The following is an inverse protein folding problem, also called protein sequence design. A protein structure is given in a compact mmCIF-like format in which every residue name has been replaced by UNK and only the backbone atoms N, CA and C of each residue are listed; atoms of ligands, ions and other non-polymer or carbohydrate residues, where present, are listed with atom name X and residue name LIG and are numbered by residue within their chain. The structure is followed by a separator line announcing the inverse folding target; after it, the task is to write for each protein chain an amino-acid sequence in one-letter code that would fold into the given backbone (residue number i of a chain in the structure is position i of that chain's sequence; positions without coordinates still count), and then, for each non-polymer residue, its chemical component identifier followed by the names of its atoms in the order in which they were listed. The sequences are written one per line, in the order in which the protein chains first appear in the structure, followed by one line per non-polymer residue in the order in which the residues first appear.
data_IF_496503244448
#
_entry.id   IF_496503244448
#
_cell.length_a   1.000
_cell.length_b   1.000
_cell.length_c   1.000
_cell.angle_alpha   90.00
_cell.angle_beta   90.00
_cell.angle_gamma   90.00
#
_symmetry.space_group_name_H-M   'P 1'
#
loop_
_entity.id
_entity.type
_entity.pdbx_description
1 polymer ?
#
# COMPACT_ATOMS: atom_id res chain seq x y z
N UNK A 1 29.78 2.33 -7.54
CA UNK A 1 29.97 1.55 -5.83
C UNK A 1 30.00 2.29 -5.35
N UNK A 2 31.14 3.48 -5.04
CA UNK A 2 30.88 4.61 -4.17
C UNK A 2 29.45 5.59 -4.16
N UNK A 3 29.75 5.67 -5.76
CA UNK A 3 28.64 6.59 -6.18
C UNK A 3 27.07 6.50 -5.97
N UNK A 4 26.86 4.97 -6.40
CA UNK A 4 25.62 4.43 -6.21
C UNK A 4 25.26 5.00 -4.12
N UNK A 5 25.90 3.73 -3.68
CA UNK A 5 25.87 3.73 -2.23
C UNK A 5 25.37 5.57 -1.50
N UNK A 6 25.86 6.25 -1.91
CA UNK A 6 25.77 7.52 -2.08
C UNK A 6 24.55 8.45 -2.23
N UNK A 7 24.20 8.04 -3.41
CA UNK A 7 22.63 8.49 -4.05
C UNK A 7 21.62 7.56 -3.02
N UNK A 8 21.96 6.53 -2.55
CA UNK A 8 21.05 5.25 -1.77
C UNK A 8 20.79 6.06 -0.72
N UNK A 9 22.33 6.74 0.18
CA UNK A 9 21.79 7.24 1.69
C UNK A 9 20.99 8.21 1.29
N UNK A 10 21.39 9.66 -0.03
CA UNK A 10 20.88 10.83 -0.37
C UNK A 10 18.98 10.34 -0.03
N UNK A 11 18.72 9.02 -1.19
CA UNK A 11 17.08 8.84 -1.19
C UNK A 11 16.38 8.28 -0.19
N UNK A 12 17.39 7.96 1.49
CA UNK A 12 16.78 7.47 2.37
C UNK A 12 16.48 8.98 3.11
N UNK A 13 17.53 9.47 3.57
CA UNK A 13 17.54 10.67 3.72
C UNK A 13 16.04 11.46 3.33
N UNK A 14 15.83 11.79 1.85
CA UNK A 14 14.88 11.95 1.49
C UNK A 14 13.39 11.72 2.03
N UNK A 15 13.68 10.35 2.54
CA UNK A 15 12.26 9.53 2.89
C UNK A 15 12.33 9.77 3.92
N UNK A 16 13.40 9.99 4.66
CA UNK A 16 13.13 10.21 6.51
C UNK A 16 12.53 11.91 6.70
N UNK A 17 13.23 13.00 5.82
CA UNK A 17 12.19 14.31 5.52
C UNK A 17 10.90 14.36 5.79
N UNK A 18 10.32 13.34 4.61
CA UNK A 18 9.25 13.42 4.01
C UNK A 18 7.93 12.63 5.24
N UNK A 19 8.75 11.77 5.56
CA UNK A 19 7.75 11.22 6.89
C UNK A 19 8.06 12.21 8.08
N UNK A 20 8.94 13.28 8.35
CA UNK A 20 9.03 13.93 9.40
C UNK A 20 8.24 15.21 8.49
N UNK A 21 7.04 15.13 7.63
CA UNK A 21 6.41 16.23 6.77
C UNK A 21 7.11 17.51 6.93
N UNK A 22 8.49 17.13 6.31
CA UNK A 22 9.48 18.33 5.66
C UNK A 22 9.58 18.22 4.17
N UNK A 23 8.38 18.23 3.69
CA UNK A 23 8.01 18.02 1.99
C UNK A 23 9.40 18.53 1.01
N UNK A 24 9.49 20.29 1.24
CA UNK A 24 10.33 20.85 1.08
C UNK A 24 11.89 20.16 0.55
N UNK A 25 12.50 19.49 1.78
CA UNK A 25 14.02 19.14 1.86
C UNK A 25 13.72 17.67 0.89
N UNK A 26 12.85 16.90 1.33
CA UNK A 26 12.26 15.64 0.96
C UNK A 26 12.66 15.74 -0.53
N UNK A 27 11.96 16.94 -1.34
CA UNK A 27 11.86 16.88 -3.22
C UNK A 27 13.17 17.56 -3.16
N UNK A 28 14.20 18.14 -2.43
CA UNK A 28 15.10 18.94 -2.92
C UNK A 28 15.98 17.84 -2.92
N UNK A 29 15.62 16.91 -2.21
CA UNK A 29 16.98 15.99 -1.93
C UNK A 29 16.75 14.99 -3.28
N UNK A 30 15.53 14.38 -3.37
CA UNK A 30 14.72 13.61 -4.51
C UNK A 30 15.46 13.98 -5.59
N UNK A 31 15.59 15.23 -6.31
CA UNK A 31 15.62 15.97 -7.09
C UNK A 31 17.24 15.83 -7.61
N UNK A 32 17.93 16.02 -6.83
CA UNK A 32 19.47 15.78 -6.81
C UNK A 32 20.03 14.23 -6.47
N UNK A 33 19.34 13.33 -6.16
CA UNK A 33 19.92 11.95 -6.45
C UNK A 33 19.14 11.77 -7.61
N UNK A 34 18.05 12.08 -8.19
CA UNK A 34 17.53 11.23 -9.52
C UNK A 34 18.37 11.66 -10.46
N UNK A 35 18.88 13.03 -10.56
CA UNK A 35 19.71 13.52 -11.90
C UNK A 35 20.97 12.35 -11.58
N UNK A 36 21.25 11.75 -10.48
CA UNK A 36 22.56 10.52 -10.22
C UNK A 36 21.90 9.46 -10.46
N UNK A 37 20.81 8.83 -10.57
CA UNK A 37 20.59 7.79 -10.96
C UNK A 37 20.66 7.30 -12.21
N UNK A 38 21.23 6.38 -12.96
CA UNK A 38 21.37 5.81 -14.21
C UNK A 38 20.20 5.02 -14.41
N UNK A 39 19.65 4.98 -16.00
CA UNK A 39 18.87 3.51 -16.49
C UNK A 39 19.56 2.73 -16.20
N UNK A 40 20.93 2.45 -16.06
CA UNK A 40 21.57 0.90 -15.70
C UNK A 40 21.65 1.09 -14.22
N UNK A 41 21.30 1.71 -13.39
CA UNK A 41 21.65 1.51 -12.22
C UNK A 41 20.91 0.42 -11.26
N UNK A 42 21.28 -0.42 -10.04
CA UNK A 42 20.94 -1.74 -9.70
C UNK A 42 19.24 -1.52 -9.31
N UNK A 43 18.76 -2.62 -9.52
CA UNK A 43 17.18 -2.93 -9.08
C UNK A 43 16.84 -1.53 -7.87
N UNK A 44 17.54 -2.07 -6.84
CA UNK A 44 17.20 -1.73 -4.98
C UNK A 44 17.66 -0.11 -5.23
N UNK A 45 18.58 0.75 -6.03
CA UNK A 45 18.18 2.02 -6.41
C UNK A 45 17.08 2.57 -6.85
N UNK A 46 16.98 2.26 -8.09
CA UNK A 46 15.48 2.18 -8.96
C UNK A 46 14.00 2.33 -7.61
N UNK A 47 14.09 1.22 -6.68
CA UNK A 47 13.27 0.94 -5.66
C UNK A 47 13.60 2.32 -4.47
N UNK A 48 14.63 1.86 -4.38
CA UNK A 48 15.03 3.06 -3.07
C UNK A 48 14.00 5.02 -3.66
N UNK A 49 14.25 4.80 -4.85
CA UNK A 49 13.71 6.71 -5.29
C UNK A 49 12.33 6.25 -6.05
N UNK A 50 11.82 5.17 -6.02
CA UNK A 50 10.37 4.90 -6.27
C UNK A 50 9.66 5.13 -5.01
N UNK A 51 10.49 4.62 -3.42
CA UNK A 51 9.99 5.07 -1.93
C UNK A 51 10.42 6.65 -1.99
N UNK A 52 11.27 7.36 -2.13
CA UNK A 52 11.21 8.75 -2.49
C UNK A 52 10.49 9.08 -3.04
N UNK A 53 9.72 8.90 -4.31
CA UNK A 53 8.90 9.69 -4.84
C UNK A 53 7.24 9.11 -4.47
N UNK A 54 7.18 8.21 -3.36
CA UNK A 54 6.01 7.85 -2.65
C UNK A 54 5.50 9.11 -1.51
N UNK A 55 6.89 9.09 -1.07
CA UNK A 55 7.25 9.76 0.13
C UNK A 55 6.78 11.39 -0.14
N UNK A 56 7.27 11.85 -0.99
CA UNK A 56 7.29 13.50 -1.37
C UNK A 56 5.53 13.59 -1.88
N UNK A 57 4.69 12.51 -2.09
CA UNK A 57 3.65 12.74 -3.06
C UNK A 57 3.54 12.72 -4.36
N UNK A 58 4.39 12.87 -4.95
CA UNK A 58 4.85 12.13 -6.59
C UNK A 58 4.09 11.05 -6.78
N UNK A 59 3.17 10.42 -6.56
CA UNK A 59 2.47 9.28 -6.86
C UNK A 59 2.87 8.65 -8.83
N UNK A 60 2.20 9.69 -9.11
CA UNK A 60 2.25 9.97 -10.86
C UNK A 60 3.52 9.29 -11.40
N UNK A 61 4.42 9.92 -10.74
CA UNK A 61 5.79 10.11 -11.25
C UNK A 61 6.53 8.20 -10.54
N UNK A 62 6.23 8.07 -9.41
CA UNK A 62 6.05 6.50 -8.44
C UNK A 62 5.80 5.21 -9.71
N UNK A 63 4.41 5.92 -10.35
CA UNK A 63 3.81 4.56 -10.48
C UNK A 63 4.03 4.28 -12.42
N UNK A 64 4.51 5.97 -13.62
CA UNK A 64 5.42 6.08 -14.41
C UNK A 64 6.78 4.77 -14.44
N UNK A 65 7.46 5.26 -13.36
CA UNK A 65 8.76 4.95 -12.72
C UNK A 65 8.74 2.77 -12.95
N UNK A 66 7.68 2.90 -11.69
CA UNK A 66 7.29 1.26 -11.30
C UNK A 66 6.59 0.70 -13.07
N UNK A 67 6.07 1.38 -14.02
CA UNK A 67 5.63 0.84 -15.29
C UNK A 67 6.35 0.39 -16.06
N UNK A 68 7.77 1.49 -15.92
CA UNK A 68 8.97 1.25 -16.61
C UNK A 68 9.61 -0.49 -16.28
N UNK A 69 10.03 -0.70 -15.05
CA UNK A 69 11.24 -1.18 -14.37
C UNK A 69 9.94 -2.66 -14.60
N UNK A 70 8.61 -3.31 -14.35
CA UNK A 70 7.83 -3.81 -14.87
C UNK A 70 8.23 -4.05 -15.83
N UNK A 71 7.93 -3.87 -17.22
CA UNK A 71 8.05 -4.05 -18.71
C UNK A 71 9.70 -4.30 -18.89
N UNK A 72 10.60 -3.54 -18.35
CA UNK A 72 12.29 -3.89 -18.33
C UNK A 72 12.44 -5.15 -18.24
N UNK A 73 11.72 -5.75 -16.84
CA UNK A 73 12.16 -6.66 -15.93
C UNK A 73 11.05 -7.82 -16.41
N UNK A 74 9.89 -7.96 -16.96
CA UNK A 74 8.74 -8.83 -17.29
C UNK A 74 9.09 -9.98 -17.21
N UNK A 75 10.15 -10.48 -17.67
CA UNK A 75 10.88 -12.16 -17.40
C UNK A 75 11.80 -12.49 -16.57
N UNK A 76 12.08 -10.82 -15.59
CA UNK A 76 12.78 -11.80 -13.99
C UNK A 76 12.17 -11.82 -12.72
N UNK A 77 11.44 -12.91 -12.48
CA UNK A 77 10.88 -12.82 -11.60
C UNK A 77 11.50 -13.06 -10.04
N UNK A 78 12.61 -12.68 -10.13
CA UNK A 78 13.51 -12.30 -8.52
C UNK A 78 13.56 -10.90 -8.66
N UNK A 79 13.01 -9.97 -9.50
CA UNK A 79 12.88 -8.92 -9.53
C UNK A 79 11.64 -8.33 -9.20
N UNK A 80 10.76 -8.63 -10.21
CA UNK A 80 9.39 -8.81 -9.63
C UNK A 80 8.79 -9.08 -8.16
N UNK A 81 9.33 -10.08 -7.96
CA UNK A 81 9.35 -10.10 -6.29
C UNK A 81 9.43 -8.90 -5.67
N UNK A 82 10.85 -8.25 -5.76
CA UNK A 82 11.11 -7.04 -5.28
C UNK A 82 10.21 -5.75 -5.36
N UNK A 83 9.70 -5.68 -6.46
CA UNK A 83 8.70 -4.56 -7.44
C UNK A 83 7.21 -4.67 -6.15
N UNK A 84 6.76 -6.55 -6.17
CA UNK A 84 5.59 -6.11 -5.55
C UNK A 84 5.01 -5.80 -4.26
N UNK A 85 5.92 -5.01 -3.21
CA UNK A 85 5.43 -4.75 -2.18
C UNK A 85 5.23 -3.53 -2.47
N UNK A 86 5.43 -2.45 -3.54
CA UNK A 86 4.84 -1.04 -3.97
C UNK A 86 4.05 -1.11 -4.84
N UNK A 87 3.20 -2.18 -5.58
CA UNK A 87 2.62 -2.23 -6.13
C UNK A 87 0.95 -2.08 -5.79
N UNK A 88 -0.05 -1.61 -6.06
CA UNK A 88 -1.30 -1.75 -6.08
C UNK A 88 -2.05 -3.57 -6.41
N UNK A 89 -0.93 -4.20 -7.32
CA UNK A 89 -1.50 -6.00 -7.04
C UNK A 89 0.02 -6.23 -7.50
N UNK A 90 0.59 -7.77 -7.06
CA UNK A 90 1.49 -8.05 -7.28
C UNK A 90 1.37 -8.79 -8.81
N UNK A 91 2.61 -8.44 -9.13
CA UNK A 91 2.96 -8.98 -10.95
C UNK A 91 3.75 -10.08 -10.68
N UNK A 92 4.69 -10.41 -10.19
CA UNK A 92 5.78 -11.66 -10.33
C UNK A 92 4.48 -12.94 -9.64
N UNK A 93 4.66 -14.01 -9.94
CA UNK A 93 4.28 -15.66 -10.07
C UNK A 93 4.21 -16.08 -8.89
N UNK A 94 4.99 -15.88 -7.87
CA UNK A 94 5.25 -16.22 -6.35
C UNK A 94 4.31 -15.12 -5.49
N UNK A 95 4.46 -13.78 -5.53
CA UNK A 95 3.58 -12.80 -5.44
C UNK A 95 2.04 -13.12 -5.59
N UNK A 96 1.75 -13.62 -6.51
CA UNK A 96 0.20 -13.63 -7.34
C UNK A 96 0.00 -14.84 -6.22
N UNK A 97 0.63 -15.77 -6.29
CA UNK A 97 0.41 -17.18 -5.42
C UNK A 97 0.55 -16.60 -3.99
N UNK A 98 1.04 -16.51 -3.25
CA UNK A 98 0.97 -16.06 -2.22
C UNK A 98 -0.07 -14.91 -1.74
N UNK A 99 -0.38 -14.15 -2.33
CA UNK A 99 -1.57 -13.47 -2.34
C UNK A 99 -2.71 -14.32 -2.57
N UNK A 100 -2.93 -15.00 -3.62
CA UNK A 100 -4.44 -15.45 -3.81
C UNK A 100 -4.72 -16.58 -2.86
N UNK A 101 -3.56 -17.25 -2.02
CA UNK A 101 -3.48 -18.41 -0.82
C UNK A 101 -4.06 -17.44 0.17
N UNK A 102 -3.42 -16.53 0.83
CA UNK A 102 -3.94 -15.78 1.85
C UNK A 102 -5.16 -15.07 2.32
N UNK A 103 -5.72 -14.62 0.67
CA UNK A 103 -6.88 -14.12 0.41
C UNK A 103 -7.96 -14.80 0.61
N UNK A 104 -7.29 -15.96 -0.09
CA UNK A 104 -8.52 -16.95 -0.48
C UNK A 104 -9.24 -17.45 1.27
N UNK A 105 -8.50 -17.49 2.40
CA UNK A 105 -8.06 -17.81 3.55
C UNK A 105 -9.45 -16.77 4.25
N UNK A 106 -8.79 -15.35 4.29
CA UNK A 106 -9.18 -14.34 4.67
C UNK A 106 -10.74 -13.92 4.13
N UNK A 107 -11.26 -13.72 3.19
CA UNK A 107 -12.43 -14.10 2.43
C UNK A 107 -13.59 -15.71 3.09
N UNK A 108 -12.76 -16.65 3.25
CA UNK A 108 -13.55 -17.69 3.93
C UNK A 108 -14.05 -17.64 4.93
N UNK A 109 -13.04 -16.85 5.78
CA UNK A 109 -13.26 -16.70 7.27
C UNK A 109 -13.98 -15.39 7.68
N UNK A 110 -13.70 -14.51 6.55
CA UNK A 110 -15.47 -13.30 6.46
C UNK A 110 -16.53 -14.02 6.46
N UNK A 111 -16.81 -14.79 5.43
CA UNK A 111 -18.01 -15.69 5.33
C UNK A 111 -18.83 -16.75 6.16
N UNK A 112 -17.75 -17.09 7.02
CA UNK A 112 -17.87 -17.89 8.08
C UNK A 112 -18.62 -16.70 9.47
N UNK A 113 -18.13 -15.74 9.09
CA UNK A 113 -18.66 -14.36 10.05
C UNK A 113 -17.44 -14.48 11.24
N UNK A 114 -16.44 -15.38 10.58
CA UNK A 114 -15.10 -14.93 11.65
C UNK A 114 -14.30 -14.00 11.03
N UNK A 115 -14.75 -12.62 11.56
CA UNK A 115 -14.26 -11.33 11.72
C UNK A 115 -12.64 -11.41 12.29
N UNK A 116 -12.40 -11.55 13.08
CA UNK A 116 -11.37 -11.96 13.80
C UNK A 116 -10.27 -12.66 13.37
N UNK A 117 -10.37 -13.86 12.94
CA UNK A 117 -9.57 -14.93 11.85
C UNK A 117 -9.84 -13.69 10.36
N UNK A 118 -10.26 -12.93 9.59
CA UNK A 118 -10.58 -12.47 8.82
C UNK A 118 -9.41 -11.41 8.87
N UNK A 119 -9.86 -11.03 9.92
CA UNK A 119 -8.52 -9.62 9.87
C UNK A 119 -7.19 -9.81 10.08
N UNK A 120 -6.89 -11.03 11.31
CA UNK A 120 -5.47 -11.48 11.29
C UNK A 120 -5.21 -12.13 9.54
N UNK A 121 -5.79 -13.16 8.68
CA UNK A 121 -5.07 -12.78 7.39
C UNK A 121 -5.10 -11.61 6.91
N UNK A 122 -5.97 -10.45 6.26
CA UNK A 122 -5.46 -9.60 5.88
C UNK A 122 -4.80 -8.84 6.61
N UNK A 123 -4.27 -8.73 7.84
CA UNK A 123 -2.74 -8.25 8.50
C UNK A 123 -1.82 -8.88 8.00
N UNK A 124 -1.79 -10.06 7.55
CA UNK A 124 -0.80 -10.93 7.59
C UNK A 124 -0.21 -10.17 5.74
N UNK A 125 -1.45 -10.69 4.74
CA UNK A 125 -1.25 -10.09 3.47
C UNK A 125 -0.87 -8.40 3.56
N UNK A 126 -1.67 -7.44 4.26
CA UNK A 126 -1.31 -6.47 4.41
C UNK A 126 0.42 -5.87 4.81
N UNK A 127 0.79 -6.72 5.27
CA UNK A 127 2.28 -6.46 5.51
C UNK A 127 3.49 -7.10 4.72
N UNK A 128 2.83 -8.28 3.62
CA UNK A 128 3.71 -8.20 2.70
C UNK A 128 3.22 -7.49 1.41
N UNK A 129 2.31 -7.21 1.06
CA UNK A 129 1.86 -6.24 0.15
C UNK A 129 0.91 -4.90 0.93
N UNK A 130 1.91 -4.33 1.37
CA UNK A 130 1.27 -2.73 1.86
C UNK A 130 0.66 -1.83 1.33
N UNK A 131 0.80 -1.80 -0.25
CA UNK A 131 0.28 -0.72 -1.26
C UNK A 131 -1.19 -1.49 -2.12
N UNK A 132 -1.44 -2.85 -1.85
CA UNK A 132 -2.61 -3.88 -2.46
C UNK A 132 -3.85 -3.15 -1.73
N UNK A 133 -4.40 -2.12 -2.49
CA UNK A 133 -5.91 -1.74 -2.46
C UNK A 133 -6.62 -2.70 -2.59
N UNK A 134 -6.81 -4.21 -2.52
CA UNK A 134 -7.73 -4.94 -2.51
C UNK A 134 -7.82 -5.63 -1.19
N UNK A 135 -6.49 -5.94 -0.35
CA UNK A 135 -6.26 -6.35 0.85
C UNK A 135 -6.71 -5.30 1.70
N UNK A 136 -6.58 -4.25 1.61
CA UNK A 136 -7.10 -3.17 2.67
C UNK A 136 -8.49 -2.61 2.94
N UNK A 137 -8.68 -2.97 1.78
CA UNK A 137 -10.70 -3.05 1.21
C UNK A 137 -10.98 -4.08 1.90
N UNK A 138 -10.78 -5.29 2.03
CA UNK A 138 -10.93 -6.50 2.81
C UNK A 138 -10.72 -6.27 4.29
N UNK A 139 -9.73 -5.68 4.26
CA UNK A 139 -9.56 -6.01 6.31
C UNK A 139 -10.86 -4.67 6.71
N UNK A 140 -10.50 -3.45 5.67
CA UNK A 140 -11.87 -2.57 6.35
C UNK A 140 -13.00 -3.11 6.61
N UNK A 141 -13.45 -3.98 5.37
CA UNK A 141 -14.99 -4.89 5.30
C UNK A 141 -14.57 -5.67 6.62
N UNK A 142 -13.78 -6.55 6.49
CA UNK A 142 -13.95 -7.53 8.16
C UNK A 142 -13.85 -7.05 9.68
N UNK A 143 -12.85 -5.67 9.94
CA UNK A 143 -13.63 -4.57 10.35
C UNK A 143 -15.17 -4.21 10.67
N UNK A 144 -15.40 -3.66 9.65
CA UNK A 144 -16.95 -2.87 10.33
C UNK A 144 -17.98 -4.87 9.99
N UNK A 145 -17.51 -5.64 9.39
CA UNK A 145 -18.17 -7.15 10.34
C UNK A 145 -18.43 -7.29 11.93
N UNK A 146 -16.84 -7.27 12.03
CA UNK A 146 -16.58 -7.27 13.53
C UNK A 146 -17.78 -5.89 14.36
N UNK A 147 -17.39 -4.82 14.23
CA UNK A 147 -18.46 -3.85 14.86
C UNK A 147 -19.79 -3.53 14.90
N UNK A 148 -20.47 -3.93 13.28
CA UNK A 148 -21.31 -4.45 13.33
C UNK A 148 -22.01 -5.60 14.71
N UNK A 149 -21.39 -6.63 14.39
CA UNK A 149 -21.93 -7.85 15.09
C UNK A 149 -21.49 -8.30 16.70
N UNK A 150 -20.17 -8.21 17.34
CA UNK A 150 -19.50 -7.77 17.95
C UNK A 150 -18.81 -6.70 18.92
N UNK A 151 -18.64 -6.61 20.01
CA UNK A 151 -18.07 -5.40 20.57
C UNK A 151 -17.00 -5.01 19.95
N UNK A 152 -16.55 -3.56 19.18
CA UNK A 152 -15.48 -2.75 19.17
C UNK A 152 -14.70 -2.94 19.69
N UNK A 153 -12.98 -3.29 18.95
CA UNK A 153 -11.98 -3.46 19.96
C UNK A 153 -11.02 -1.88 20.04
N UNK A 154 -10.63 -1.66 20.92
CA UNK A 154 -9.45 -0.77 20.79
C UNK A 154 -8.73 -0.27 19.56
N UNK A 155 -9.43 0.57 18.86
CA UNK A 155 -8.74 0.63 17.92
C UNK A 155 -8.90 0.56 16.49
N UNK A 156 -10.10 -0.12 16.55
CA UNK A 156 -10.65 -0.52 15.05
C UNK A 156 -11.30 0.40 14.04
N UNK A 157 -12.01 1.51 15.07
CA UNK A 157 -11.98 2.57 14.12
C UNK A 157 -10.99 3.53 13.81
N UNK A 158 -9.95 3.40 14.17
CA UNK A 158 -8.78 4.49 14.00
C UNK A 158 -8.15 3.69 12.80
N UNK A 159 -7.68 2.03 12.76
CA UNK A 159 -7.56 1.54 11.86
C UNK A 159 -8.19 1.71 10.41
N UNK A 160 -9.67 1.51 10.68
CA UNK A 160 -10.72 1.97 9.27
C UNK A 160 -10.14 3.60 8.62
N UNK A 161 -9.77 4.34 9.75
CA UNK A 161 -9.81 5.83 8.93
C UNK A 161 -7.97 5.76 8.83
N UNK A 162 -6.98 5.14 9.34
CA UNK A 162 -6.39 5.58 8.62
C UNK A 162 -6.25 4.69 7.02
N UNK A 163 -6.91 3.23 6.89
CA UNK A 163 -6.70 2.46 5.52
C UNK A 163 -7.79 3.40 4.72
N UNK A 164 -9.23 3.95 5.31
CA UNK A 164 -9.52 4.94 4.19
C UNK A 164 -8.72 6.19 3.67
N UNK A 165 -8.00 6.79 4.73
CA UNK A 165 -7.14 7.76 4.38
C UNK A 165 -6.07 7.56 2.96
N UNK A 166 -5.47 6.21 3.37
CA UNK A 166 -4.57 5.50 2.72
C UNK A 166 -4.94 5.30 1.04
N UNK A 167 -6.04 4.50 0.88
CA UNK A 167 -6.32 4.26 0.05
C UNK A 167 -7.28 5.39 -0.46
N UNK A 168 -7.72 6.43 -0.17
CA UNK A 168 -8.47 7.75 -0.84
C UNK A 168 -6.83 8.15 -1.47
N UNK A 169 -5.85 8.26 -1.43
CA UNK A 169 -4.43 8.73 -1.64
C UNK A 169 -4.19 8.21 -3.33
N UNK A 170 -4.58 7.07 -3.06
CA UNK A 170 -4.06 6.02 -4.39
C UNK A 170 -4.91 5.07 -5.40
N UNK A 171 -6.39 5.36 -4.90
CA UNK A 171 -7.36 4.48 -6.05
C UNK A 171 -8.15 5.94 -7.24
N UNK A 172 -7.90 5.24 -7.54
CA UNK A 172 -8.18 5.94 -9.21
C UNK A 172 -9.61 5.83 -8.68
N UNK A 173 -10.17 7.23 -9.49
CA UNK A 173 -11.94 7.39 -10.15
C UNK A 173 -12.08 6.45 -10.74
N UNK A 174 -13.49 6.28 -10.97
CA UNK A 174 -14.26 5.37 -11.55
C UNK A 174 -14.23 4.02 -11.91
N UNK A 175 -12.71 3.58 -10.83
CA UNK A 175 -12.84 2.12 -10.88
C UNK A 175 -13.79 1.43 -9.52
N UNK A 176 -13.51 0.04 -9.91
CA UNK A 176 -14.59 -1.44 -8.92
C UNK A 176 -14.01 -0.58 -7.13
N UNK A 177 -12.47 -0.53 -7.32
CA UNK A 177 -11.91 -0.41 -6.45
C UNK A 177 -12.73 1.28 -5.46
N UNK A 178 -12.67 1.96 -6.52
CA UNK A 178 -13.32 3.25 -5.93
C UNK A 178 -14.77 2.87 -5.47
N UNK A 179 -15.45 2.63 -6.58
CA UNK A 179 -16.83 2.30 -5.68
C UNK A 179 -16.86 1.65 -4.09
N UNK A 180 -16.03 0.41 -4.71
CA UNK A 180 -16.18 -0.41 -3.12
C UNK A 180 -15.50 0.37 -2.12
N UNK A 181 -14.76 1.30 -2.08
CA UNK A 181 -14.32 2.18 -1.24
C UNK A 181 -15.38 2.99 -0.71
N UNK A 182 -15.90 3.87 -1.38
CA UNK A 182 -17.36 4.99 -1.08
C UNK A 182 -17.99 3.90 -0.50
N UNK A 183 -18.39 2.63 -0.88
CA UNK A 183 -19.45 1.55 -0.26
C UNK A 183 -19.37 1.43 0.94
N UNK A 184 -17.91 1.24 1.83
CA UNK A 184 -17.44 0.74 3.10
C UNK A 184 -17.86 2.42 3.67
N UNK A 185 -17.16 3.25 2.98
CA UNK A 185 -16.90 4.35 3.84
C UNK A 185 -18.69 5.01 4.45
N UNK A 186 -19.71 4.96 3.43
CA UNK A 186 -20.94 5.29 3.87
C UNK A 186 -21.39 3.58 4.95
N UNK A 187 -20.91 2.84 5.20
CA UNK A 187 -21.15 1.74 6.22
C UNK A 187 -20.41 2.19 7.29
N UNK A 188 -19.23 2.48 7.44
CA UNK A 188 -18.94 2.80 8.31
C UNK A 188 -19.14 4.05 9.09
N UNK A 189 -19.93 5.02 8.56
CA UNK A 189 -20.42 6.70 8.62
C UNK A 189 -22.06 5.81 9.69
N UNK A 190 -22.31 5.55 8.98
CA UNK A 190 -23.24 4.12 9.24
C UNK A 190 -23.50 3.66 10.74
N UNK A 191 -22.42 2.87 10.99
CA UNK A 191 -22.13 2.07 12.30
C UNK A 191 -21.69 3.22 13.21
N UNK A 192 -21.19 4.56 13.06
CA UNK A 192 -20.62 5.31 14.18
C UNK A 192 -21.93 5.86 14.48
N UNK A 193 -22.47 6.89 13.20
CA UNK A 193 -23.89 7.38 13.80
C UNK A 193 -24.77 7.17 14.88
N UNK A 194 -25.10 5.37 14.59
CA UNK A 194 -25.50 4.43 15.54
C UNK A 194 -25.71 4.67 17.17
N UNK A 195 -24.00 4.77 17.32
CA UNK A 195 -23.05 4.45 18.34
C UNK A 195 -23.16 5.61 18.96
N UNK A 196 -23.43 6.75 18.33
CA UNK A 196 -23.66 7.72 18.99
C UNK A 196 -24.79 8.43 19.55
N UNK A 197 -25.70 7.62 19.43
CA UNK A 197 -27.17 7.40 19.35
C UNK A 197 -27.59 6.17 20.36
N UNK A 198 -26.99 5.64 21.33
CA UNK A 198 -27.13 4.47 22.11
C UNK A 198 -26.20 5.13 23.64
#
# INVERSE_FOLDING_TARGET
LEGDLRVQVDLLEGQLWAIQGNRAKAEDILNRASERVDEGADIDLHLAMVNTLMACGQHKLAQEKLALLIEAFKDNQPILEKIDPLLSEPVSDKGKKELAHVNKQGIAAYKAEDYTKAIDYFIRVEKRFPHYLGVKLNLVQALLGKMRHQAIGEGDIDRCLAIFDGVKQSVQPDTDQYQRYQQLRDMFDRIKAKQSTS
#
